data_IF_817501606570
#
_entry.id   IF_817501606570
#
_cell.length_a   1.000
_cell.length_b   1.000
_cell.length_c   1.000
_cell.angle_alpha   90.00
_cell.angle_beta   90.00
_cell.angle_gamma   90.00
#
_symmetry.space_group_name_H-M   'P 1'
#
loop_
_entity.id
_entity.type
_entity.pdbx_description
1 polymer ?
#
# COMPACT_ATOMS: atom_id res chain seq x y z
N UNK A 1 10.71 4.60 1.44
CA UNK A 1 9.47 4.74 0.73
C UNK A 1 9.94 4.01 -0.43
N UNK A 2 9.25 2.26 -0.57
CA UNK A 2 9.34 1.82 -1.16
C UNK A 2 7.77 1.48 -2.11
N UNK A 3 7.91 2.07 -3.95
CA UNK A 3 7.28 1.83 -4.53
C UNK A 3 6.99 1.12 -5.60
N UNK A 4 6.38 0.33 -6.10
CA UNK A 4 6.34 -0.06 -7.25
C UNK A 4 5.16 -0.05 -8.23
N UNK A 5 5.68 -0.16 -9.92
CA UNK A 5 4.29 0.01 -10.38
C UNK A 5 4.45 -0.87 -11.70
N UNK A 6 3.04 -1.32 -12.48
CA UNK A 6 2.75 -2.28 -12.96
C UNK A 6 1.79 -1.30 -14.57
N UNK A 7 1.84 -1.66 -15.92
CA UNK A 7 1.11 -1.08 -16.80
C UNK A 7 0.16 -2.17 -17.69
N UNK A 8 -0.89 -2.04 -17.45
CA UNK A 8 -1.56 -3.10 -18.96
C UNK A 8 -2.75 -2.22 -19.63
N UNK A 9 -2.52 -2.09 -20.47
CA UNK A 9 -2.86 -1.18 -21.64
C UNK A 9 -2.80 0.06 -21.49
N UNK A 10 -4.51 0.64 -21.00
CA UNK A 10 -4.55 1.94 -20.68
C UNK A 10 -4.97 2.26 -19.10
N UNK A 11 -4.09 1.01 -18.26
CA UNK A 11 -4.51 1.16 -17.18
C UNK A 11 -3.12 0.82 -16.23
N UNK A 12 -2.88 1.97 -15.23
CA UNK A 12 -1.28 1.74 -14.41
C UNK A 12 -2.21 1.04 -13.18
N UNK A 13 -1.30 0.09 -12.29
CA UNK A 13 -1.30 -0.15 -11.33
C UNK A 13 -0.39 0.56 -10.43
N UNK A 14 -0.13 1.29 -9.51
CA UNK A 14 0.70 1.73 -8.62
C UNK A 14 0.15 1.32 -7.54
N UNK A 15 1.66 0.70 -6.39
CA UNK A 15 1.68 0.27 -5.29
C UNK A 15 2.53 0.60 -4.19
N UNK A 16 2.54 0.86 -2.79
CA UNK A 16 3.85 1.26 -2.16
C UNK A 16 3.50 1.02 -0.77
N UNK A 17 4.71 0.90 -0.09
CA UNK A 17 4.72 1.11 1.35
C UNK A 17 5.40 2.19 2.39
N UNK A 18 4.64 3.03 3.06
CA UNK A 18 4.96 3.42 4.27
C UNK A 18 5.43 2.97 5.40
N UNK A 19 6.31 3.06 6.33
CA UNK A 19 6.56 2.92 7.40
C UNK A 19 6.44 4.08 8.34
N UNK A 20 5.57 3.37 9.43
CA UNK A 20 4.78 4.32 10.06
C UNK A 20 5.90 4.54 11.72
N UNK A 21 6.51 3.36 11.69
CA UNK A 21 7.70 3.36 12.77
C UNK A 21 8.82 2.35 12.07
N UNK A 22 10.31 1.62 12.68
CA UNK A 22 11.20 1.67 12.41
C UNK A 22 10.71 -0.18 12.80
N UNK A 23 11.31 -1.06 12.21
CA UNK A 23 10.79 -2.32 12.55
C UNK A 23 12.50 -2.56 13.17
N UNK A 24 12.33 -3.12 14.69
CA UNK A 24 13.32 -3.15 16.09
C UNK A 24 13.95 -4.61 15.35
N UNK A 25 13.11 -5.21 14.75
CA UNK A 25 13.54 -6.61 14.75
C UNK A 25 14.48 -6.53 13.58
N UNK A 26 14.61 -5.66 13.17
CA UNK A 26 15.61 -5.67 12.04
C UNK A 26 17.08 -5.24 12.48
N UNK A 27 18.20 -5.37 12.12
CA UNK A 27 19.26 -4.97 12.69
C UNK A 27 19.35 -3.74 11.58
N UNK A 28 20.26 -2.53 12.70
CA UNK A 28 20.50 -1.47 12.36
C UNK A 28 21.03 -0.97 11.14
N UNK A 29 22.26 -1.74 10.49
CA UNK A 29 22.19 -1.71 9.08
C UNK A 29 20.87 -2.35 7.74
N UNK A 30 20.30 -2.59 8.45
CA UNK A 30 19.21 -2.94 7.21
C UNK A 30 17.56 -2.39 7.95
N UNK A 31 18.08 -1.55 8.84
CA UNK A 31 16.80 -0.57 9.24
C UNK A 31 16.66 0.32 8.45
N UNK A 32 15.37 0.47 8.04
CA UNK A 32 14.77 1.77 7.72
C UNK A 32 13.95 2.68 8.39
N UNK A 33 14.15 3.95 8.73
CA UNK A 33 13.56 4.70 8.85
C UNK A 33 11.66 4.69 9.41
N UNK A 34 11.35 4.92 10.12
CA UNK A 34 9.44 5.29 10.07
C UNK A 34 9.44 7.11 9.92
N UNK A 35 7.86 7.12 9.50
CA UNK A 35 7.76 8.38 9.82
C UNK A 35 7.23 9.02 11.34
N UNK A 36 7.49 7.86 12.38
CA UNK A 36 7.70 8.50 13.68
C UNK A 36 9.43 9.02 14.13
N UNK A 37 10.32 8.28 13.04
CA UNK A 37 11.53 8.59 13.27
C UNK A 37 12.20 9.94 12.46
N UNK A 38 10.98 10.42 11.51
CA UNK A 38 11.52 11.51 10.75
C UNK A 38 10.70 13.05 11.26
N UNK A 39 9.08 12.70 11.98
CA UNK A 39 8.51 13.78 12.44
C UNK A 39 7.79 13.39 14.37
N UNK A 40 8.04 13.44 15.07
CA UNK A 40 7.83 13.60 16.40
C UNK A 40 6.48 13.61 16.64
N UNK A 41 5.86 14.31 15.75
CA UNK A 41 4.48 14.50 15.79
C UNK A 41 3.80 13.48 15.06
N UNK A 42 4.26 12.76 14.13
CA UNK A 42 3.66 11.70 13.43
C UNK A 42 3.17 10.29 14.19
N UNK A 43 4.06 10.22 15.56
CA UNK A 43 3.49 9.34 16.53
C UNK A 43 2.27 9.59 17.00
N UNK A 44 1.70 10.66 16.78
CA UNK A 44 0.61 11.01 17.01
C UNK A 44 -0.98 10.88 16.58
N UNK A 45 -0.46 11.02 14.87
CA UNK A 45 -1.22 11.02 13.53
C UNK A 45 -2.24 9.83 13.82
N UNK A 46 -3.48 9.73 13.45
CA UNK A 46 -4.13 8.69 13.45
C UNK A 46 -4.13 7.83 12.03
N UNK A 47 -3.78 6.22 11.72
CA UNK A 47 -3.29 6.35 10.91
C UNK A 47 -4.46 6.46 9.49
N UNK A 48 -6.01 6.05 10.06
CA UNK A 48 -6.62 6.41 8.81
C UNK A 48 -6.85 7.94 8.56
N UNK A 49 -6.64 8.94 9.45
CA UNK A 49 -6.23 10.32 9.10
C UNK A 49 -5.09 10.78 8.30
N UNK A 50 -4.01 10.41 8.15
CA UNK A 50 -3.06 9.83 7.28
C UNK A 50 -3.16 9.15 6.23
N UNK A 51 -4.18 7.95 5.30
CA UNK A 51 -4.22 7.40 4.60
C UNK A 51 -5.59 8.78 3.95
N UNK A 52 -6.36 8.60 4.60
CA UNK A 52 -7.51 9.51 4.06
C UNK A 52 -6.64 11.43 3.44
N UNK A 53 -6.10 11.88 3.91
CA UNK A 53 -5.12 13.26 3.64
C UNK A 53 -4.45 12.87 2.41
N UNK A 54 -3.75 11.57 2.32
CA UNK A 54 -2.59 11.20 1.55
C UNK A 54 -3.40 11.04 0.19
N UNK A 55 -4.70 10.34 0.28
CA UNK A 55 -5.60 10.00 -1.05
C UNK A 55 -6.26 11.41 -1.29
N UNK A 56 -6.30 12.24 -0.34
CA UNK A 56 -6.89 13.23 -0.54
C UNK A 56 -5.85 14.15 -1.82
N UNK A 57 -4.72 14.36 -1.35
CA UNK A 57 -3.59 14.69 -2.40
C UNK A 57 -3.38 13.92 -3.07
N UNK A 58 -3.51 12.61 -3.25
CA UNK A 58 -3.82 12.28 -4.53
C UNK A 58 -4.66 12.42 -5.65
N UNK A 59 -5.83 12.70 -4.98
CA UNK A 59 -6.88 13.10 -5.87
C UNK A 59 -6.39 14.00 -6.43
N UNK A 60 -6.43 15.32 -5.94
CA UNK A 60 -6.24 16.41 -6.15
C UNK A 60 -5.51 16.77 -7.15
N UNK A 61 -4.24 16.30 -7.21
CA UNK A 61 -3.36 16.31 -8.27
C UNK A 61 -3.43 15.52 -9.26
N UNK A 62 -4.48 14.41 -9.31
CA UNK A 62 -5.40 14.15 -10.97
C UNK A 62 -5.72 14.66 -11.36
N UNK A 63 -6.51 15.76 -10.48
CA UNK A 63 -7.70 16.46 -11.11
C UNK A 63 -9.02 15.60 -10.47
N UNK A 64 -8.89 15.27 -9.53
CA UNK A 64 -10.13 14.44 -8.98
C UNK A 64 -10.43 14.79 -7.77
N UNK A 65 -11.33 13.91 -7.49
CA UNK A 65 -12.28 13.43 -6.40
C UNK A 65 -12.24 12.19 -5.67
N UNK A 66 -11.82 12.53 -4.44
CA UNK A 66 -11.99 10.84 -3.43
C UNK A 66 -13.11 10.50 -2.96
N UNK A 67 -13.28 9.40 -3.25
CA UNK A 67 -14.53 8.32 -3.03
C UNK A 67 -14.85 7.37 -2.18
N UNK A 68 -15.06 7.25 -0.95
CA UNK A 68 -15.14 6.25 -0.21
C UNK A 68 -16.42 5.00 -0.63
N UNK A 69 -16.25 4.07 -1.28
CA UNK A 69 -16.92 3.03 -1.82
C UNK A 69 -17.71 1.91 -0.28
N UNK A 70 -18.71 1.94 -0.57
CA UNK A 70 -19.49 1.62 0.87
C UNK A 70 -19.27 -0.20 0.94
N UNK A 71 -18.80 -0.74 -0.11
CA UNK A 71 -18.41 -2.16 -0.32
C UNK A 71 -17.16 -2.48 -0.40
N UNK A 72 -16.14 -3.37 0.22
CA UNK A 72 -14.81 -4.09 -0.41
C UNK A 72 -14.54 -3.91 -2.11
N UNK A 73 -13.49 -4.16 -2.39
CA UNK A 73 -13.31 -4.21 -3.88
C UNK A 73 -13.70 -6.33 -4.22
N UNK A 74 -13.48 -6.73 -3.64
CA UNK A 74 -13.97 -7.87 -3.13
C UNK A 74 -15.49 -8.45 -3.37
N UNK A 75 -16.17 -7.54 -3.08
CA UNK A 75 -17.32 -7.59 -2.79
C UNK A 75 -18.14 -8.09 -4.32
N UNK A 76 -18.67 -9.80 -4.40
CA UNK A 76 -18.97 -10.29 -5.49
C UNK A 76 -18.14 -10.53 -6.31
N UNK A 77 -17.16 -10.49 -5.85
CA UNK A 77 -16.14 -11.10 -7.19
C UNK A 77 -14.93 -12.03 -5.70
N UNK A 78 -15.71 -12.39 -5.11
CA UNK A 78 -14.74 -13.52 -4.72
C UNK A 78 -14.28 -14.28 -4.82
N UNK A 79 -14.50 -15.45 -5.54
CA UNK A 79 -14.09 -16.64 -6.26
C UNK A 79 -13.15 -16.80 -7.21
N UNK A 80 -13.66 -15.60 -8.31
CA UNK A 80 -12.81 -15.01 -9.20
C UNK A 80 -11.29 -14.39 -8.81
N UNK A 81 -11.64 -13.78 -7.64
CA UNK A 81 -9.99 -12.99 -6.89
C UNK A 81 -9.33 -13.86 -5.96
N UNK A 82 -9.99 -15.27 -6.29
CA UNK A 82 -9.40 -16.26 -4.52
C UNK A 82 -8.92 -17.13 -5.98
N UNK A 83 -9.50 -17.59 -6.74
CA UNK A 83 -9.06 -18.61 -8.26
C UNK A 83 -7.73 -17.62 -8.97
N UNK A 84 -7.40 -16.60 -9.01
CA UNK A 84 -6.54 -15.57 -9.90
C UNK A 84 -5.43 -15.30 -9.16
N UNK A 85 -5.51 -15.41 -7.41
CA UNK A 85 -4.64 -15.17 -6.70
C UNK A 85 -3.85 -16.75 -5.32
N UNK A 86 -4.62 -18.12 -6.14
CA UNK A 86 -3.76 -19.28 -5.64
C UNK A 86 -2.49 -19.29 -6.02
N UNK A 87 -2.46 -18.73 -7.34
CA UNK A 87 -1.00 -19.02 -7.95
C UNK A 87 0.40 -17.94 -7.41
N UNK A 88 -0.03 -17.17 -6.39
CA UNK A 88 0.17 -16.31 -5.08
C UNK A 88 1.52 -17.02 -4.25
N UNK A 89 0.50 -18.27 -3.74
CA UNK A 89 0.81 -18.72 -2.69
C UNK A 89 1.76 -20.54 -3.33
N UNK A 90 1.81 -20.00 -4.48
CA UNK A 90 2.99 -21.37 -5.00
C UNK A 90 4.15 -21.15 -4.50
N UNK A 91 5.15 -22.34 -4.26
CA UNK A 91 6.53 -22.18 -3.99
C UNK A 91 7.38 -21.62 -5.01
N UNK A 92 6.50 -22.25 -6.51
CA UNK A 92 7.67 -21.77 -7.60
C UNK A 92 7.39 -20.78 -7.94
N UNK A 93 6.39 -19.35 -7.17
CA UNK A 93 5.75 -18.48 -7.83
C UNK A 93 7.04 -17.45 -6.81
N UNK A 94 7.22 -17.90 -5.53
CA UNK A 94 8.03 -17.10 -4.86
C UNK A 94 9.19 -17.33 -4.67
N UNK A 95 10.04 -18.18 -5.18
CA UNK A 95 11.20 -18.56 -5.60
C UNK A 95 11.95 -17.95 -6.62
N UNK A 96 11.08 -17.56 -7.61
CA UNK A 96 11.48 -16.62 -8.94
C UNK A 96 12.36 -15.34 -8.34
N UNK A 97 12.99 -14.84 -7.20
CA UNK A 97 13.38 -13.95 -7.22
C UNK A 97 14.78 -14.13 -7.27
#
# INVERSE_FOLDING_TARGET
MGSAQRRLGTAVLQHGSLLLRANGDVGPQARHPGLEDLDEAAARWPPRELVESWLGGVATALGGRLEFQPLPFRSGREERITRGAIRFAEPTWTARR
#
